data_IF_134371255305
#
_entry.id   IF_134371255305
#
_cell.length_a   1.000
_cell.length_b   1.000
_cell.length_c   1.000
_cell.angle_alpha   90.00
_cell.angle_beta   90.00
_cell.angle_gamma   90.00
#
_symmetry.space_group_name_H-M   'P 1'
#
loop_
_entity.id
_entity.type
_entity.pdbx_description
1 polymer ?
#
# COMPACT_ATOMS: atom_id res chain seq x y z
N UNK A 1 38.84 0.42 -6.00
CA UNK A 1 37.51 0.37 -5.23
C UNK A 1 37.59 -0.81 -4.10
N UNK A 2 38.10 -0.63 -2.89
CA UNK A 2 38.24 -2.29 -2.03
C UNK A 2 36.74 -2.72 -2.15
N UNK A 3 36.90 -4.11 -1.63
CA UNK A 3 35.36 -4.84 -1.53
C UNK A 3 34.95 -3.82 -0.43
N UNK A 4 35.14 -3.43 0.62
CA UNK A 4 34.90 -3.06 1.72
C UNK A 4 33.51 -1.87 1.02
N UNK A 5 34.34 -0.97 0.50
CA UNK A 5 33.67 0.18 -0.11
C UNK A 5 32.18 -0.08 -1.01
N UNK A 6 32.47 -1.44 -1.98
CA UNK A 6 31.16 -1.58 -2.52
C UNK A 6 30.12 -2.29 -1.77
N UNK A 7 30.83 -3.18 -0.40
CA UNK A 7 29.75 -3.28 0.23
C UNK A 7 29.19 -2.88 0.82
N UNK A 8 30.00 -1.37 1.74
CA UNK A 8 28.98 -0.08 1.95
C UNK A 8 28.08 0.82 1.20
N UNK A 9 28.29 0.64 -0.06
CA UNK A 9 27.20 1.26 -1.07
C UNK A 9 26.04 0.23 -1.65
N UNK A 10 26.11 -0.65 -1.18
CA UNK A 10 25.18 -2.07 -1.53
C UNK A 10 24.17 -1.64 0.24
N UNK A 11 24.73 -1.76 1.17
CA UNK A 11 24.43 -1.85 2.56
C UNK A 11 23.38 -0.50 2.68
N UNK A 12 24.10 0.91 2.35
CA UNK A 12 23.65 1.93 2.31
C UNK A 12 22.10 2.19 0.99
N UNK A 13 22.34 1.30 -0.41
CA UNK A 13 21.32 1.15 -0.71
C UNK A 13 20.06 0.39 -0.37
N UNK A 14 20.34 -0.80 0.54
CA UNK A 14 19.40 -1.41 0.51
C UNK A 14 18.53 -0.58 2.04
N UNK A 15 19.36 0.12 2.64
CA UNK A 15 19.18 0.81 3.97
C UNK A 15 17.66 1.80 3.56
N UNK A 16 18.43 2.76 2.36
CA UNK A 16 17.14 3.69 1.89
C UNK A 16 16.19 3.36 1.50
N UNK A 17 16.16 2.33 0.09
CA UNK A 17 15.51 1.59 -0.39
C UNK A 17 14.44 1.21 0.93
N UNK A 18 14.79 0.23 2.15
CA UNK A 18 14.18 -0.31 3.14
C UNK A 18 12.75 0.73 3.80
N UNK A 19 14.18 2.11 4.31
CA UNK A 19 12.99 3.43 4.82
C UNK A 19 12.46 4.00 4.15
N UNK A 20 12.59 4.26 2.21
CA UNK A 20 11.41 4.80 1.98
C UNK A 20 10.21 4.00 1.63
N UNK A 21 10.26 2.37 1.65
CA UNK A 21 9.27 1.75 1.56
C UNK A 21 8.43 1.84 2.66
N UNK A 22 8.83 1.89 4.06
CA UNK A 22 8.70 2.30 5.19
C UNK A 22 7.68 2.90 5.50
N UNK A 23 8.15 4.77 4.93
CA UNK A 23 7.70 5.70 4.67
C UNK A 23 6.78 5.88 4.24
N UNK A 24 6.53 5.65 2.85
CA UNK A 24 5.53 5.19 1.82
C UNK A 24 4.48 4.48 2.30
N UNK A 25 4.62 3.56 2.98
CA UNK A 25 3.49 2.64 3.47
C UNK A 25 2.77 3.12 4.77
N UNK A 26 3.67 3.66 6.09
CA UNK A 26 2.46 4.62 6.82
C UNK A 26 1.87 5.74 6.26
N UNK A 27 2.66 6.49 5.16
CA UNK A 27 1.92 8.04 4.59
C UNK A 27 0.95 7.38 3.72
N UNK A 28 0.35 6.05 3.02
CA UNK A 28 -0.81 5.77 2.94
C UNK A 28 -2.13 6.23 2.55
N UNK A 29 -2.40 6.59 1.96
CA UNK A 29 -4.15 6.72 1.61
C UNK A 29 -4.45 5.93 2.17
N UNK A 30 -3.94 4.86 2.25
CA UNK A 30 -4.85 3.16 2.52
C UNK A 30 -4.27 2.51 3.74
N UNK A 31 -3.42 3.27 4.39
CA UNK A 31 -2.91 2.63 5.79
C UNK A 31 -3.63 2.86 6.72
N UNK A 32 -4.29 1.55 7.79
CA UNK A 32 -5.26 1.51 8.27
C UNK A 32 -5.35 2.35 9.44
N UNK A 33 -6.86 3.10 9.57
CA UNK A 33 -6.85 3.78 11.08
C UNK A 33 -6.56 3.03 12.39
N UNK A 34 -5.74 3.15 12.78
CA UNK A 34 -5.33 2.68 14.19
C UNK A 34 -5.76 3.37 15.03
N UNK A 35 -5.76 3.10 16.12
CA UNK A 35 -5.88 3.81 17.60
C UNK A 35 -5.80 3.07 19.32
N UNK A 36 -5.74 3.56 20.61
CA UNK A 36 -5.95 3.17 21.57
C UNK A 36 -6.62 4.27 22.68
N UNK A 37 -8.18 3.93 22.87
CA UNK A 37 -8.89 4.83 23.46
C UNK A 37 -9.25 4.31 24.84
N UNK A 38 -9.86 5.06 26.29
CA UNK A 38 -10.23 4.45 27.11
C UNK A 38 -11.79 5.19 27.69
N UNK A 39 -12.03 3.91 27.66
CA UNK A 39 -13.34 4.12 28.09
C UNK A 39 -14.03 3.50 29.56
N UNK A 40 -13.99 4.45 30.18
CA UNK A 40 -14.09 4.52 31.60
C UNK A 40 -12.78 3.88 32.53
N UNK A 41 -12.10 3.76 31.74
CA UNK A 41 -10.61 3.82 32.44
C UNK A 41 -9.97 2.66 32.17
N UNK A 42 -11.10 1.95 31.16
CA UNK A 42 -10.28 0.42 30.09
C UNK A 42 -9.38 1.06 28.91
N UNK A 43 -8.40 0.22 28.78
CA UNK A 43 -8.04 0.46 27.39
C UNK A 43 -8.94 -0.23 25.93
N UNK A 44 -8.96 0.46 25.04
CA UNK A 44 -10.04 -0.37 24.23
C UNK A 44 -8.82 -0.29 22.47
N UNK A 45 -8.08 -0.98 22.31
CA UNK A 45 -7.15 -0.66 20.95
C UNK A 45 -8.07 -0.85 19.75
N UNK A 46 -7.90 -0.55 18.55
CA UNK A 46 -8.44 -0.93 17.66
C UNK A 46 -7.75 -0.74 16.32
N UNK A 47 -8.19 -1.00 15.34
CA UNK A 47 -7.34 -1.18 13.64
C UNK A 47 -8.41 -1.37 12.88
N UNK A 48 -8.73 -0.20 12.15
CA UNK A 48 -9.76 -0.60 10.85
C UNK A 48 -9.18 -0.26 10.02
N UNK A 49 -9.58 -1.22 8.84
CA UNK A 49 -8.98 -1.10 7.07
C UNK A 49 -9.29 -0.31 6.47
N UNK A 50 -8.71 0.72 5.69
CA UNK A 50 -9.46 1.28 4.98
C UNK A 50 -9.44 0.72 3.54
N UNK A 51 -8.69 -0.22 3.46
CA UNK A 51 -8.97 -1.15 1.94
C UNK A 51 -8.99 -2.79 2.45
N UNK A 52 -10.27 -3.39 2.11
CA UNK A 52 -10.36 -4.53 2.11
C UNK A 52 -10.08 -5.84 1.06
N UNK A 53 -9.02 -6.62 1.07
CA UNK A 53 -9.26 -7.62 0.21
C UNK A 53 -9.06 -8.77 0.24
N UNK A 54 -10.65 -9.53 0.09
CA UNK A 54 -11.16 -10.85 0.74
C UNK A 54 -12.18 -11.57 0.08
N UNK A 55 -12.25 -12.43 0.27
CA UNK A 55 -13.25 -13.55 -0.17
C UNK A 55 -14.91 -13.38 0.61
N UNK A 56 -14.33 -13.40 2.02
CA UNK A 56 -14.88 -13.15 3.15
C UNK A 56 -15.76 -11.74 3.52
N UNK A 57 -16.72 -11.92 4.51
CA UNK A 57 -17.32 -10.40 5.43
C UNK A 57 -16.12 -9.66 5.54
N UNK A 58 -16.23 -8.64 5.78
CA UNK A 58 -15.30 -7.25 6.72
C UNK A 58 -15.13 -8.00 7.79
N UNK A 59 -14.41 -8.06 8.84
CA UNK A 59 -14.37 -8.60 10.28
C UNK A 59 -14.04 -6.82 11.12
N UNK A 60 -14.78 -6.25 11.37
CA UNK A 60 -14.38 -5.44 12.38
C UNK A 60 -14.00 -5.79 13.83
N UNK A 61 -13.38 -5.26 14.59
CA UNK A 61 -12.65 -6.11 15.47
C UNK A 61 -12.33 -4.89 16.68
N UNK A 62 -12.27 -4.70 17.75
CA UNK A 62 -12.24 -3.93 18.72
C UNK A 62 -11.49 -5.22 19.74
N UNK A 63 -10.16 -4.56 20.54
CA UNK A 63 -9.69 -5.84 21.83
C UNK A 63 -10.10 -5.01 22.60
N UNK A 64 -10.32 -5.87 23.56
CA UNK A 64 -10.94 -5.34 24.65
C UNK A 64 -10.72 -5.84 26.21
N UNK A 65 -9.92 -5.33 27.73
CA UNK A 65 -10.01 -6.59 28.50
C UNK A 65 -11.40 -6.96 29.56
N UNK A 66 -12.10 -5.93 29.05
CA UNK A 66 -13.42 -5.77 29.61
C UNK A 66 -14.20 -6.76 28.85
N UNK A 67 -14.88 -7.60 30.14
CA UNK A 67 -15.79 -8.42 29.83
C UNK A 67 -17.67 -7.83 29.93
N UNK A 68 -17.82 -6.51 30.36
CA UNK A 68 -18.96 -6.13 30.03
C UNK A 68 -19.54 -5.03 29.05
N UNK A 69 -18.46 -4.73 28.34
CA UNK A 69 -19.06 -3.45 27.36
C UNK A 69 -19.27 -4.83 25.93
N UNK A 70 -20.32 -3.53 25.59
CA UNK A 70 -21.27 -3.98 24.12
C UNK A 70 -21.04 -2.35 23.35
N UNK A 71 -21.34 -2.98 22.07
CA UNK A 71 -21.35 -1.95 20.99
C UNK A 71 -22.09 -2.67 19.86
N UNK A 72 -22.09 -1.73 18.84
CA UNK A 72 -22.63 -1.74 17.45
C UNK A 72 -22.07 -0.88 16.64
N UNK A 73 -22.23 -1.18 15.25
CA UNK A 73 -21.77 -0.68 14.17
C UNK A 73 -22.64 -0.11 13.26
N UNK A 74 -22.95 0.72 12.90
CA UNK A 74 -23.87 1.59 12.17
C UNK A 74 -23.14 1.97 10.65
N UNK A 75 -23.42 1.32 9.58
CA UNK A 75 -22.94 1.20 8.09
C UNK A 75 -23.41 1.46 7.14
N UNK A 76 -23.28 2.07 5.89
CA UNK A 76 -24.07 1.91 4.94
C UNK A 76 -23.31 2.02 3.31
N UNK A 77 -23.31 1.45 2.66
CA UNK A 77 -22.78 1.86 0.98
C UNK A 77 -22.85 3.63 0.84
N UNK A 78 -21.47 3.80 0.42
CA UNK A 78 -21.54 5.83 0.07
C UNK A 78 -22.29 5.87 -0.94
N UNK A 79 -23.15 4.89 -1.73
CA UNK A 79 -24.10 5.29 -2.17
C UNK A 79 -25.30 5.02 -1.83
N UNK A 80 -25.74 4.75 -0.88
CA UNK A 80 -27.18 4.45 0.01
C UNK A 80 -27.39 5.58 1.05
N UNK A 81 -28.47 5.84 1.06
CA UNK A 81 -28.83 6.13 2.46
C UNK A 81 -29.63 5.70 3.36
N UNK A 82 -29.67 4.65 3.18
CA UNK A 82 -30.20 3.08 4.15
C UNK A 82 -29.23 2.72 5.04
N UNK A 83 -29.32 3.04 6.24
CA UNK A 83 -28.42 2.54 7.16
C UNK A 83 -29.04 0.74 7.86
N UNK A 84 -27.90 0.05 8.31
CA UNK A 84 -27.46 -0.96 8.88
C UNK A 84 -27.34 -1.25 9.76
N UNK A 85 -27.30 -1.25 10.78
CA UNK A 85 -26.71 -1.61 12.22
C UNK A 85 -26.56 -3.49 12.60
N UNK A 86 -24.88 -3.15 13.20
CA UNK A 86 -24.48 -4.59 13.60
C UNK A 86 -24.16 -4.69 15.07
N UNK A 87 -24.66 -5.59 15.85
CA UNK A 87 -24.12 -5.57 16.62
C UNK A 87 -22.50 -6.18 17.05
N UNK A 88 -21.69 -5.58 18.04
CA UNK A 88 -20.69 -6.59 17.97
C UNK A 88 -20.52 -7.55 19.08
N UNK A 89 -20.66 -8.85 18.38
CA UNK A 89 -20.20 -10.19 19.52
C UNK A 89 -18.94 -10.22 19.86
N UNK A 90 -19.30 -10.62 21.38
CA UNK A 90 -18.18 -10.35 22.12
C UNK A 90 -17.08 -12.16 21.92
N UNK A 91 -15.97 -12.39 21.51
CA UNK A 91 -15.26 -13.39 21.56
C UNK A 91 -13.69 -13.20 21.51
N UNK A 92 -13.47 -14.29 22.82
CA UNK A 92 -11.83 -14.47 23.15
C UNK A 92 -11.25 -12.69 23.53
N UNK A 93 -11.70 -12.01 24.54
CA UNK A 93 -11.37 -11.22 24.47
C UNK A 93 -11.27 -9.52 23.31
N UNK A 94 -12.28 -9.97 22.15
CA UNK A 94 -12.06 -9.46 21.43
C UNK A 94 -14.09 -9.01 21.16
N UNK A 95 -14.48 -7.35 20.62
CA UNK A 95 -15.78 -7.32 20.36
C UNK A 95 -15.50 -7.07 18.93
N UNK A 96 -16.19 -8.05 17.74
CA UNK A 96 -16.22 -8.02 16.30
C UNK A 96 -18.09 -7.86 15.94
N UNK A 97 -17.61 -7.65 14.65
CA UNK A 97 -18.95 -8.07 13.96
C UNK A 97 -18.23 -7.96 12.30
N UNK A 98 -19.16 -8.88 11.47
CA UNK A 98 -18.91 -9.15 10.00
C UNK A 98 -20.14 -8.17 9.27
N UNK A 99 -19.21 -7.67 8.90
CA UNK A 99 -19.85 -6.31 7.61
C UNK A 99 -19.98 -7.46 6.45
N UNK A 100 -21.34 -7.94 6.11
CA UNK A 100 -21.22 -8.55 4.70
C UNK A 100 -20.19 -8.56 3.28
N UNK A 101 -19.86 -9.29 2.85
CA UNK A 101 -18.97 -9.13 1.38
C UNK A 101 -19.52 -8.56 0.52
N UNK A 102 -19.12 -7.20 -0.13
CA UNK A 102 -19.37 -6.47 -0.94
C UNK A 102 -18.57 -6.62 -2.39
N UNK A 103 -19.73 -6.24 -3.60
CA UNK A 103 -19.13 -6.27 -4.90
C UNK A 103 -17.51 -5.31 -5.01
N UNK A 104 -16.56 -5.80 -5.48
CA UNK A 104 -15.05 -4.91 -5.55
C UNK A 104 -15.69 -3.64 -6.47
N UNK A 105 -15.24 -2.67 -5.61
CA UNK A 105 -14.97 -1.17 -5.92
C UNK A 105 -15.81 -0.02 -5.03
N UNK A 106 -16.88 -1.05 -4.47
CA UNK A 106 -17.80 -0.77 -2.86
C UNK A 106 -16.86 0.14 -2.34
N UNK A 107 -17.39 0.81 -1.95
CA UNK A 107 -16.98 1.98 -0.76
C UNK A 107 -18.16 2.24 0.18
N UNK A 108 -17.99 1.44 1.43
CA UNK A 108 -18.57 1.40 2.95
C UNK A 108 -18.11 2.53 3.44
N UNK A 109 -19.28 3.37 4.25
CA UNK A 109 -18.97 4.31 5.32
C UNK A 109 -19.95 3.55 7.03
N UNK A 110 -18.93 3.67 7.99
CA UNK A 110 -19.31 3.33 9.05
C UNK A 110 -18.82 3.63 10.06
N UNK A 111 -19.69 3.46 11.28
CA UNK A 111 -19.28 4.31 12.30
C UNK A 111 -19.67 3.18 13.67
N UNK A 112 -18.57 3.15 14.18
CA UNK A 112 -18.30 2.43 15.78
C UNK A 112 -18.52 2.61 16.91
N UNK A 113 -19.66 2.18 17.46
CA UNK A 113 -19.96 2.86 18.75
C UNK A 113 -19.69 1.27 19.72
N UNK A 114 -19.24 1.76 20.79
CA UNK A 114 -19.21 0.86 22.46
C UNK A 114 -20.13 1.57 23.56
N UNK A 115 -20.89 0.89 23.72
CA UNK A 115 -22.38 1.33 24.87
C UNK A 115 -20.83 0.61 26.41
N UNK A 116 -21.20 1.95 27.10
CA UNK A 116 -21.12 1.51 28.42
C UNK A 116 -21.83 1.35 29.18
N UNK A 117 -22.07 0.92 30.91
CA UNK A 117 -22.94 1.28 31.60
C UNK A 117 -23.75 2.40 31.90
N UNK A 118 -22.72 3.53 31.67
CA UNK A 118 -23.48 5.08 31.33
C UNK A 118 -22.93 6.11 30.28
N UNK A 119 -23.03 5.21 28.93
CA UNK A 119 -22.54 5.93 27.96
C UNK A 119 -22.11 5.42 26.64
N UNK A 120 -22.51 5.92 25.63
CA UNK A 120 -22.44 5.72 24.52
C UNK A 120 -21.41 6.20 23.82
N UNK A 121 -20.19 6.00 23.64
CA UNK A 121 -18.93 6.68 22.73
C UNK A 121 -18.60 5.75 21.29
N UNK A 122 -18.33 6.75 20.26
CA UNK A 122 -17.63 6.56 18.98
C UNK A 122 -16.31 6.24 19.37
N UNK A 123 -16.26 5.49 18.41
CA UNK A 123 -14.63 5.24 17.83
C UNK A 123 -14.05 5.36 16.94
N UNK A 124 -13.31 5.79 16.42
CA UNK A 124 -12.86 6.98 16.49
C UNK A 124 -13.62 7.77 16.99
N UNK A 125 -13.18 8.59 17.61
CA UNK A 125 -14.39 9.92 18.37
C UNK A 125 -14.31 11.38 16.76
N UNK A 126 -15.87 11.24 16.43
CA UNK A 126 -15.81 12.21 15.64
C UNK A 126 -15.61 11.93 14.01
N UNK A 127 -15.16 10.65 13.50
CA UNK A 127 -14.54 10.51 12.59
C UNK A 127 -15.69 9.16 12.10
N UNK A 128 -16.10 9.62 10.58
CA UNK A 128 -16.56 8.33 9.71
C UNK A 128 -15.23 7.49 9.00
N UNK A 129 -15.60 6.28 9.73
CA UNK A 129 -14.36 5.14 8.92
C UNK A 129 -15.11 5.23 7.30
N UNK A 130 -14.23 5.05 6.25
CA UNK A 130 -14.51 4.63 4.96
C UNK A 130 -13.34 2.99 4.69
N UNK A 131 -14.13 1.88 4.02
CA UNK A 131 -13.42 1.01 3.79
C UNK A 131 -14.03 0.57 1.99
N UNK A 132 -12.63 0.73 1.61
CA UNK A 132 -12.92 0.44 -0.32
C UNK A 132 -12.72 -1.88 -0.02
N UNK A 133 -14.06 -1.91 -1.18
CA UNK A 133 -13.83 -3.54 -0.97
C UNK A 133 -13.30 -3.43 -2.45
N UNK A 134 -12.00 -4.64 -2.49
CA UNK A 134 -11.53 -4.89 -3.43
C UNK A 134 -10.98 -6.07 -3.85
N UNK A 135 -11.27 -6.72 -4.72
CA UNK A 135 -11.59 -8.27 -5.22
C UNK A 135 -10.23 -8.71 -4.73
N UNK A 136 -10.51 -9.82 -4.50
CA UNK A 136 -9.19 -11.10 -3.57
C UNK A 136 -7.87 -10.79 -4.80
N UNK A 137 -6.95 -10.47 -4.80
CA UNK A 137 -5.50 -10.89 -5.78
C UNK A 137 -4.71 -11.62 -4.56
N UNK A 138 -4.37 -12.84 -5.41
CA UNK A 138 -3.58 -13.71 -4.93
C UNK A 138 -1.87 -13.33 -4.47
N UNK A 139 -1.39 -13.85 -3.55
CA UNK A 139 -0.32 -13.52 -2.16
C UNK A 139 0.70 -13.47 -3.47
N UNK A 140 1.00 -14.43 -4.25
CA UNK A 140 1.63 -14.66 -5.66
C UNK A 140 1.82 -13.28 -6.37
N UNK A 141 0.82 -13.22 -6.86
CA UNK A 141 0.63 -11.70 -7.59
C UNK A 141 1.22 -10.30 -6.85
N UNK A 142 1.05 -10.24 -5.69
CA UNK A 142 1.19 -8.85 -4.45
C UNK A 142 2.56 -9.31 -4.15
N UNK A 143 3.44 -9.95 -4.18
CA UNK A 143 4.29 -10.60 -3.76
C UNK A 143 5.11 -9.99 -4.47
N UNK A 144 5.17 -10.57 -5.88
CA UNK A 144 5.88 -10.42 -7.18
C UNK A 144 6.02 -8.96 -7.26
N UNK A 145 4.84 -8.20 -7.39
CA UNK A 145 4.71 -7.00 -8.01
C UNK A 145 5.30 -6.34 -6.73
N UNK A 146 5.42 -6.53 -5.03
CA UNK A 146 5.94 -5.97 -4.44
C UNK A 146 8.01 -5.96 -4.25
N UNK A 147 8.43 -6.79 -5.03
CA UNK A 147 9.36 -7.65 -5.08
C UNK A 147 10.39 -6.64 -6.50
N UNK A 148 8.87 -6.63 -6.95
CA UNK A 148 10.04 -6.06 -8.86
C UNK A 148 9.65 -4.70 -8.35
N UNK A 149 9.15 -4.16 -7.58
CA UNK A 149 9.36 -2.44 -7.19
C UNK A 149 10.29 -2.13 -6.97
N UNK A 150 10.73 -3.05 -5.20
CA UNK A 150 11.29 -2.69 -4.59
C UNK A 150 13.06 -3.09 -5.47
N UNK A 151 12.59 -4.72 -5.75
CA UNK A 151 14.37 -4.53 -6.73
C UNK A 151 14.83 -3.48 -7.69
N UNK A 152 13.98 -2.84 -8.83
CA UNK A 152 14.04 -1.68 -9.41
C UNK A 152 14.15 -0.44 -8.53
N UNK A 153 13.83 0.12 -7.29
CA UNK A 153 13.69 1.01 -6.44
C UNK A 153 15.16 1.08 -5.84
N UNK A 154 16.03 -0.46 -5.31
CA UNK A 154 17.30 -0.57 -4.83
C UNK A 154 18.29 -0.46 -5.77
N UNK A 155 17.91 -1.12 -7.20
CA UNK A 155 18.99 -0.86 -8.35
C UNK A 155 18.79 0.85 -8.71
N UNK A 156 17.75 1.39 -9.12
CA UNK A 156 17.87 2.82 -9.10
C UNK A 156 18.85 3.73 -7.99
N UNK A 157 18.23 3.46 -6.51
CA UNK A 157 19.22 3.99 -5.75
C UNK A 157 21.27 3.70 -5.84
N UNK A 158 21.11 2.36 -6.16
CA UNK A 158 22.53 1.81 -6.40
C UNK A 158 23.00 2.54 -7.25
N UNK A 159 22.52 2.98 -8.78
CA UNK A 159 22.66 3.32 -9.81
C UNK A 159 23.02 5.29 -9.09
N UNK A 160 22.16 5.63 -8.39
CA UNK A 160 22.58 6.75 -7.89
C UNK A 160 24.47 7.12 -7.19
N UNK A 161 24.09 6.49 -5.99
CA UNK A 161 25.61 6.18 -5.45
C UNK A 161 26.32 6.06 -6.29
N UNK A 162 26.69 5.24 -7.93
CA UNK A 162 27.75 5.07 -8.37
C UNK A 162 28.16 6.46 -8.72
N UNK A 163 27.54 7.66 -8.79
CA UNK A 163 28.16 8.75 -8.88
C UNK A 163 29.34 8.98 -8.22
N UNK A 164 29.97 8.59 -6.79
CA UNK A 164 30.53 8.56 -6.42
C UNK A 164 31.78 7.50 -6.84
N UNK A 165 31.56 6.58 -7.68
CA UNK A 165 32.25 6.04 -7.94
C UNK A 165 33.12 5.57 -9.76
N UNK A 166 34.10 5.82 -9.82
CA UNK A 166 34.74 5.81 -10.63
C UNK A 166 34.48 5.27 -11.86
N UNK A 167 34.46 3.82 -11.41
CA UNK A 167 34.49 2.29 -12.21
C UNK A 167 33.40 1.46 -12.11
N UNK A 168 32.41 2.18 -12.41
CA UNK A 168 30.96 1.34 -12.07
C UNK A 168 29.96 0.56 -13.20
N UNK A 169 29.62 -0.87 -13.13
CA UNK A 169 28.76 -1.39 -14.05
C UNK A 169 27.39 -0.48 -14.09
N UNK A 170 27.41 0.41 -14.11
CA UNK A 170 26.27 1.87 -14.19
C UNK A 170 24.73 1.30 -15.22
N UNK A 171 25.71 1.08 -16.09
CA UNK A 171 24.94 0.90 -17.76
C UNK A 171 23.85 -0.72 -17.16
N UNK A 172 24.79 -1.45 -16.90
CA UNK A 172 24.11 -2.80 -16.74
C UNK A 172 22.94 -2.51 -15.84
N UNK A 173 23.27 -2.13 -14.59
CA UNK A 173 22.18 -1.96 -13.50
C UNK A 173 20.88 -1.27 -14.13
N UNK A 174 21.06 -0.20 -15.00
CA UNK A 174 20.49 0.83 -15.65
C UNK A 174 19.61 -0.11 -16.28
N UNK A 175 19.44 -0.87 -17.42
CA UNK A 175 18.89 -2.09 -18.31
C UNK A 175 18.22 -2.99 -16.89
N UNK A 176 18.65 -3.23 -16.22
CA UNK A 176 17.61 -4.24 -15.23
C UNK A 176 17.03 -3.04 -14.59
N UNK A 177 17.30 -2.08 -14.07
CA UNK A 177 16.11 -1.11 -13.50
C UNK A 177 14.86 -0.75 -14.22
N UNK A 178 15.11 -0.52 -15.76
CA UNK A 178 14.28 -0.67 -16.49
C UNK A 178 13.74 -1.48 -16.85
N UNK A 179 14.13 -2.70 -17.40
CA UNK A 179 13.18 -4.24 -17.29
C UNK A 179 12.33 -4.21 -15.95
N UNK A 180 12.94 -3.84 -14.81
CA UNK A 180 12.32 -3.98 -13.57
C UNK A 180 11.06 -3.32 -13.56
N UNK A 181 11.36 -1.99 -13.68
CA UNK A 181 10.15 -1.17 -13.63
C UNK A 181 9.06 -1.20 -15.11
N UNK A 182 9.61 -1.59 -16.16
CA UNK A 182 8.74 -1.96 -17.33
C UNK A 182 7.56 -3.02 -16.80
N UNK A 183 8.40 -4.30 -16.11
CA UNK A 183 7.65 -5.02 -15.71
C UNK A 183 6.57 -5.07 -14.68
N UNK A 184 7.25 -4.35 -13.71
CA UNK A 184 6.35 -3.35 -12.90
C UNK A 184 5.11 -2.70 -13.24
N UNK A 185 4.89 -2.01 -14.18
CA UNK A 185 4.21 -0.85 -14.56
C UNK A 185 3.18 -0.95 -15.43
N UNK A 186 4.04 -2.56 -16.76
CA UNK A 186 3.00 -2.50 -17.92
C UNK A 186 2.51 -4.18 -17.81
N UNK A 187 2.75 -4.83 -16.74
CA UNK A 187 2.56 -6.18 -16.59
C UNK A 187 2.16 -6.78 -15.36
N UNK A 188 2.79 -6.32 -13.84
CA UNK A 188 2.21 -6.85 -12.48
C UNK A 188 0.99 -6.33 -12.32
N UNK A 189 1.26 -4.54 -12.62
CA UNK A 189 0.39 -3.82 -12.37
C UNK A 189 -1.57 -3.62 -12.88
N UNK A 190 -1.39 -3.70 -13.90
CA UNK A 190 -2.63 -4.03 -14.96
C UNK A 190 -3.32 -5.67 -14.42
N UNK A 191 -2.02 -6.56 -14.06
CA UNK A 191 -3.06 -7.69 -13.70
C UNK A 191 -3.08 -7.84 -12.28
N UNK A 192 -2.30 -6.76 -11.56
CA UNK A 192 -2.85 -6.98 -10.04
C UNK A 192 -4.12 -5.99 -9.93
N UNK A 193 -4.65 -5.04 -11.03
CA UNK A 193 -5.59 -4.37 -11.21
C UNK A 193 -7.13 -5.74 -11.83
N UNK A 194 -6.62 -6.46 -12.45
CA UNK A 194 -7.63 -6.94 -12.92
C UNK A 194 -8.39 -8.07 -11.89
N UNK A 195 -7.66 -8.38 -10.77
CA UNK A 195 -7.94 -8.92 -9.63
C UNK A 195 -8.96 -8.47 -8.80
N UNK A 196 -8.19 -6.82 -8.58
CA UNK A 196 -9.23 -5.92 -7.48
C UNK A 196 -10.44 -5.46 -8.27
N UNK A 197 -10.31 -5.16 -9.20
CA UNK A 197 -11.56 -4.96 -10.15
C UNK A 197 -12.70 -6.34 -10.10
N UNK A 198 -12.01 -7.67 -9.85
CA UNK A 198 -12.80 -8.99 -9.68
C UNK A 198 -12.98 -9.49 -11.53
N UNK A 199 -12.50 -8.72 -12.32
CA UNK A 199 -12.99 -9.00 -13.39
C UNK A 199 -12.50 -10.02 -14.08
N UNK A 200 -11.56 -11.10 -13.53
CA UNK A 200 -10.93 -12.28 -13.76
C UNK A 200 -11.86 -13.30 -14.45
N UNK A 201 -13.36 -13.09 -14.38
CA UNK A 201 -14.32 -14.14 -15.21
C UNK A 201 -15.62 -13.28 -15.68
N UNK A 202 -15.27 -11.79 -15.78
CA UNK A 202 -16.11 -10.93 -16.65
C UNK A 202 -15.65 -10.11 -17.46
N UNK A 203 -16.39 -9.55 -18.05
CA UNK A 203 -16.29 -8.94 -19.60
C UNK A 203 -14.88 -7.86 -19.35
N UNK A 204 -13.89 -7.94 -20.04
CA UNK A 204 -12.72 -7.33 -19.15
C UNK A 204 -12.81 -5.70 -19.46
N UNK A 205 -12.66 -5.12 -18.47
CA UNK A 205 -12.45 -3.77 -18.02
C UNK A 205 -11.63 -2.94 -19.14
N UNK A 206 -11.79 -1.60 -19.04
CA UNK A 206 -11.30 -0.91 -20.03
C UNK A 206 -10.02 -0.45 -19.62
N UNK A 207 -8.97 -0.84 -21.03
CA UNK A 207 -7.87 -0.62 -20.85
C UNK A 207 -7.28 0.46 -20.06
N UNK A 208 -7.39 1.41 -20.20
CA UNK A 208 -6.93 2.81 -19.37
C UNK A 208 -7.17 2.43 -18.05
N UNK A 209 -8.36 1.73 -17.65
CA UNK A 209 -8.29 1.29 -15.80
C UNK A 209 -7.59 0.30 -15.40
N UNK A 210 -7.03 -0.08 -16.51
CA UNK A 210 -6.00 -1.16 -15.58
C UNK A 210 -4.31 -0.67 -15.39
N UNK A 211 -4.38 0.36 -16.53
CA UNK A 211 -2.95 0.96 -16.57
C UNK A 211 -2.70 2.10 -15.26
N UNK A 212 -2.16 2.39 -14.79
CA UNK A 212 -1.98 3.81 -13.37
C UNK A 212 -0.75 4.57 -14.44
N UNK A 213 -1.50 5.49 -14.57
CA UNK A 213 -0.28 6.49 -15.03
C UNK A 213 0.83 6.91 -14.02
N UNK A 214 0.91 7.37 -12.80
CA UNK A 214 1.50 7.03 -12.08
C UNK A 214 2.82 5.53 -11.61
N UNK A 215 2.07 4.48 -11.91
CA UNK A 215 2.82 3.41 -12.13
C UNK A 215 3.77 3.32 -13.32
N UNK A 216 3.55 3.74 -14.40
CA UNK A 216 4.29 4.00 -15.46
C UNK A 216 5.44 4.88 -15.70
N UNK A 217 5.03 5.86 -15.18
CA UNK A 217 6.41 7.04 -14.74
C UNK A 217 7.58 6.69 -14.74
N UNK A 218 7.41 5.49 -13.63
CA UNK A 218 9.13 4.56 -13.44
C UNK A 218 9.52 4.12 -14.62
N UNK A 219 9.01 3.79 -15.78
CA UNK A 219 9.40 2.76 -16.69
C UNK A 219 9.92 4.14 -17.81
N UNK A 220 9.08 4.76 -17.77
CA UNK A 220 9.64 5.96 -18.80
C UNK A 220 10.98 7.07 -17.90
N UNK A 221 10.87 7.40 -17.00
CA UNK A 221 12.02 7.77 -16.18
C UNK A 221 13.15 6.95 -16.56
N UNK A 222 13.03 5.74 -16.54
CA UNK A 222 14.45 5.09 -16.69
C UNK A 222 14.57 4.57 -18.27
N UNK A 223 13.71 4.52 -18.88
CA UNK A 223 13.86 4.70 -20.85
C UNK A 223 14.45 6.22 -20.69
N UNK A 224 14.30 6.89 -20.37
CA UNK A 224 15.24 8.37 -20.65
C UNK A 224 16.44 8.39 -20.04
N UNK A 225 16.64 7.92 -18.88
CA UNK A 225 17.87 7.86 -18.03
C UNK A 225 18.59 6.90 -18.47
N UNK A 226 18.46 5.60 -18.74
CA UNK A 226 19.19 4.47 -19.65
C UNK A 226 19.60 5.39 -21.34
N UNK A 227 19.24 6.29 -22.41
CA UNK A 227 19.06 6.31 -23.48
C UNK A 227 20.39 7.49 -23.07
N UNK A 228 19.93 8.32 -22.10
CA UNK A 228 21.29 9.46 -21.24
C UNK A 228 22.46 8.72 -21.25
N UNK A 229 22.36 7.59 -20.10
CA UNK A 229 23.47 6.93 -20.06
C UNK A 229 24.40 6.56 -20.76
N UNK A 230 23.40 6.05 -22.02
CA UNK A 230 24.60 5.12 -23.24
C UNK A 230 24.78 5.96 -24.38
N UNK A 231 24.34 7.53 -24.33
CA UNK A 231 24.71 8.44 -25.39
C UNK A 231 25.92 9.29 -24.69
N UNK A 232 25.83 9.30 -23.33
CA UNK A 232 26.87 10.67 -22.99
C UNK A 232 27.64 9.66 -22.02
N UNK A 233 29.20 10.10 -21.57
CA UNK A 233 29.74 9.97 -20.75
C UNK A 233 29.46 11.00 -19.40
N UNK A 234 28.39 11.41 -19.67
CA UNK A 234 28.48 12.25 -18.07
C UNK A 234 27.75 11.23 -16.90
N UNK A 235 28.01 11.25 -15.69
CA UNK A 235 27.93 10.26 -14.31
C UNK A 235 26.29 11.74 -13.65
N UNK A 236 26.05 12.66 -14.23
CA UNK A 236 24.73 13.49 -14.15
C UNK A 236 24.04 12.22 -14.29
N UNK A 237 23.39 11.71 -15.35
CA UNK A 237 22.42 11.05 -15.41
C UNK A 237 22.01 9.68 -14.38
N UNK A 238 23.05 9.09 -13.79
CA UNK A 238 22.97 8.15 -12.71
C UNK A 238 22.52 8.56 -11.69
N UNK A 239 22.65 9.83 -10.82
CA UNK A 239 22.77 10.77 -10.02
C UNK A 239 20.74 11.25 -10.38
N UNK A 240 20.57 12.13 -11.71
CA UNK A 240 19.39 12.40 -11.85
C UNK A 240 18.36 11.01 -12.15
N UNK A 241 18.68 10.16 -12.47
CA UNK A 241 17.87 8.71 -12.17
C UNK A 241 17.46 8.76 -10.85
N UNK A 242 18.03 7.83 -9.85
CA UNK A 242 17.95 8.34 -8.38
C UNK A 242 17.33 9.15 -8.09
N UNK A 243 17.22 10.64 -8.29
CA UNK A 243 16.99 11.34 -7.63
C UNK A 243 15.13 11.13 -7.96
N UNK A 244 15.10 11.13 -9.28
CA UNK A 244 13.47 11.10 -9.97
C UNK A 244 13.07 10.13 -9.41
N UNK A 245 13.62 8.88 -9.57
CA UNK A 245 12.94 7.71 -8.90
C UNK A 245 12.28 8.18 -7.39
N UNK A 246 13.26 8.33 -6.34
CA UNK A 246 12.42 9.06 -5.40
C UNK A 246 11.55 9.46 -5.27
N UNK A 247 11.82 10.79 -5.59
CA UNK A 247 10.62 11.98 -5.91
C UNK A 247 9.31 11.37 -6.47
N UNK A 248 9.10 10.54 -7.82
CA UNK A 248 8.20 10.21 -8.42
C UNK A 248 7.59 8.89 -7.09
N UNK A 249 8.57 8.36 -6.09
CA UNK A 249 8.11 6.96 -5.55
C UNK A 249 7.59 7.79 -4.12
N UNK A 250 8.00 8.85 -3.87
CA UNK A 250 7.21 9.23 -2.52
C UNK A 250 5.81 10.54 -3.16
N UNK A 251 5.78 11.13 -4.17
CA UNK A 251 4.30 12.23 -4.49
C UNK A 251 3.51 11.67 -5.22
N UNK A 252 3.46 10.07 -5.81
CA UNK A 252 2.15 9.25 -6.40
C UNK A 252 1.92 8.66 -5.44
N UNK A 253 0.42 8.98 -4.83
CA UNK A 253 -0.14 8.35 -4.04
C UNK A 253 -1.29 7.05 -4.81
#
# INVERSE_FOLDING_TARGET
MEKKQKLILWLSAILLAVLLSYFKSVTSPDFPVSGTTAVNGEKITYTFDKLFRGKEDLKISLRTDVNSLNGFVVWHKSNSFKHDTLQLKKEKGFLSCNIPLQKPETVISYRVFVKSKSSIIQIPTGQTLHTRFLGFVPVSISSTLIITLFFGLLLSIRIGLTYFEPQSKSKTFAIFTLISFSLYGLFLVPVKRLFELGAVNQAPPQMLEMFSLPDLIFAFIWLMVSVGMFNSKSKIWNAAGAVATVVVYLLIR
#
